data_IF_591075035731
#
_entry.id   IF_591075035731
#
_cell.length_a   1.000
_cell.length_b   1.000
_cell.length_c   1.000
_cell.angle_alpha   90.00
_cell.angle_beta   90.00
_cell.angle_gamma   90.00
#
_symmetry.space_group_name_H-M   'P 1'
#
loop_
_entity.id
_entity.type
_entity.pdbx_description
1 polymer ?
#
# COMPACT_ATOMS: atom_id res chain seq x y z
N UNK A 1 -6.68 -8.40 -25.02
CA UNK A 1 -6.45 -7.34 -24.12
C UNK A 1 -7.05 -7.34 -23.37
N UNK A 2 -6.63 -7.79 -21.91
CA UNK A 2 -7.18 -7.46 -20.71
C UNK A 2 -7.98 -6.37 -20.15
N UNK A 3 -8.85 -5.71 -19.92
CA UNK A 3 -9.19 -4.40 -20.59
C UNK A 3 -9.31 -4.20 -18.58
N UNK A 4 -8.88 -3.05 -18.35
CA UNK A 4 -9.24 -2.52 -16.97
C UNK A 4 -10.45 -2.15 -16.41
N UNK A 5 -10.57 -2.37 -15.47
CA UNK A 5 -12.19 -2.19 -14.31
C UNK A 5 -12.76 -0.73 -15.47
N UNK A 6 -12.07 0.25 -15.60
CA UNK A 6 -12.63 0.96 -16.12
C UNK A 6 -13.50 0.82 -17.69
N UNK A 7 -12.40 0.36 -18.84
CA UNK A 7 -13.10 -0.42 -19.58
C UNK A 7 -13.59 -0.91 -19.31
N UNK A 8 -13.72 -2.23 -18.78
CA UNK A 8 -15.02 -3.41 -18.59
C UNK A 8 -16.22 -2.94 -18.22
N UNK A 9 -16.45 -2.03 -17.09
CA UNK A 9 -17.27 -1.02 -16.70
C UNK A 9 -18.04 0.31 -17.68
N UNK A 10 -17.75 0.51 -18.79
CA UNK A 10 -17.86 1.43 -19.92
C UNK A 10 -18.20 0.30 -21.35
N UNK A 11 -17.81 -1.35 -21.04
CA UNK A 11 -18.34 -2.25 -21.88
C UNK A 11 -19.81 -2.68 -21.11
N UNK A 12 -19.40 -2.53 -20.12
CA UNK A 12 -20.93 -3.21 -18.81
C UNK A 12 -22.20 -1.78 -19.31
N UNK A 13 -21.97 -0.41 -19.15
CA UNK A 13 -22.58 0.19 -19.53
C UNK A 13 -23.41 0.17 -20.85
N UNK A 14 -22.88 -0.26 -21.74
CA UNK A 14 -23.58 -0.37 -23.21
C UNK A 14 -24.73 -1.36 -22.92
N UNK A 15 -24.52 -2.62 -22.70
CA UNK A 15 -25.26 -3.87 -22.48
C UNK A 15 -26.35 -3.58 -21.28
N UNK A 16 -27.29 -3.80 -21.65
CA UNK A 16 -28.92 -3.08 -20.88
C UNK A 16 -29.11 -4.12 -19.47
N UNK A 17 -28.58 -5.23 -20.16
CA UNK A 17 -28.48 -6.63 -18.91
C UNK A 17 -27.48 -6.36 -17.35
N UNK A 18 -26.28 -5.93 -18.64
CA UNK A 18 -25.21 -6.00 -17.69
C UNK A 18 -24.91 -4.33 -17.10
N UNK A 19 -25.97 -3.45 -17.31
CA UNK A 19 -25.83 -2.16 -17.02
C UNK A 19 -26.57 -2.08 -15.52
N UNK A 20 -27.79 -3.16 -16.18
CA UNK A 20 -29.18 -3.00 -14.91
C UNK A 20 -28.70 -4.12 -13.73
N UNK A 21 -27.88 -5.19 -13.92
CA UNK A 21 -26.93 -6.00 -12.90
C UNK A 21 -26.01 -5.22 -12.21
N UNK A 22 -25.51 -3.94 -12.80
CA UNK A 22 -24.15 -3.47 -12.29
C UNK A 22 -25.01 -2.32 -11.25
N UNK A 23 -26.05 -1.72 -11.55
CA UNK A 23 -26.91 -0.98 -11.16
C UNK A 23 -27.53 -1.26 -9.61
N UNK A 24 -27.46 -3.30 -9.63
CA UNK A 24 -28.18 -3.59 -8.34
C UNK A 24 -26.67 -3.73 -7.23
N UNK A 25 -25.79 -4.08 -8.16
CA UNK A 25 -24.55 -4.05 -7.10
C UNK A 25 -23.96 -2.81 -6.91
N UNK A 26 -24.34 -1.80 -7.79
CA UNK A 26 -24.00 -0.36 -6.70
C UNK A 26 -24.70 -0.52 -5.13
N UNK A 27 -25.94 -0.48 -5.43
CA UNK A 27 -27.04 -0.31 -4.44
C UNK A 27 -27.02 -1.25 -3.27
N UNK A 28 -25.87 -2.36 -3.72
CA UNK A 28 -25.31 -3.01 -2.74
C UNK A 28 -24.44 -2.67 -1.84
N UNK A 29 -23.60 -2.28 -3.25
CA UNK A 29 -22.45 -1.76 -2.18
C UNK A 29 -22.41 -0.26 -0.92
N UNK A 30 -23.74 0.73 -1.73
CA UNK A 30 -23.97 1.73 -0.88
C UNK A 30 -24.62 1.25 0.21
N UNK A 31 -25.48 0.06 0.58
CA UNK A 31 -26.46 -0.16 2.11
C UNK A 31 -25.32 -0.55 2.99
N UNK A 32 -24.20 -1.37 2.28
CA UNK A 32 -23.04 -1.88 3.31
C UNK A 32 -22.23 -0.36 4.00
N UNK A 33 -22.23 0.68 3.96
CA UNK A 33 -21.91 1.52 4.40
C UNK A 33 -23.15 2.67 5.32
N UNK A 34 -24.68 1.73 5.51
CA UNK A 34 -25.78 2.03 6.06
C UNK A 34 -25.59 1.55 7.09
N UNK A 35 -25.83 2.31 8.09
CA UNK A 35 -26.21 1.56 9.92
C UNK A 35 -26.57 0.19 10.22
N UNK A 36 -27.84 0.22 9.12
CA UNK A 36 -28.87 -0.91 9.18
C UNK A 36 -28.73 -2.34 8.00
N UNK A 37 -28.27 -2.64 8.62
CA UNK A 37 -27.99 -4.33 8.07
C UNK A 37 -29.32 -4.41 6.53
N UNK A 38 -28.77 -4.99 5.49
CA UNK A 38 -29.67 -5.36 4.21
C UNK A 38 -30.43 -6.28 4.84
N UNK A 39 -32.03 -6.34 4.70
CA UNK A 39 -32.95 -7.74 4.86
C UNK A 39 -32.37 -8.68 4.10
N UNK A 40 -32.96 -9.41 4.35
CA UNK A 40 -32.25 -10.96 4.13
C UNK A 40 -33.05 -10.91 2.02
N UNK A 41 -34.01 -10.54 1.60
CA UNK A 41 -34.19 -10.15 0.30
C UNK A 41 -33.27 -9.52 -0.61
N UNK A 42 -32.66 -8.31 -0.02
CA UNK A 42 -31.77 -7.50 -0.29
C UNK A 42 -30.57 -7.81 -0.65
N UNK A 43 -30.16 -9.08 0.36
CA UNK A 43 -28.49 -9.72 0.32
C UNK A 43 -28.65 -10.80 -0.69
N UNK A 44 -29.97 -11.28 -0.66
CA UNK A 44 -30.03 -12.25 -1.98
C UNK A 44 -29.79 -11.20 -3.38
N UNK A 45 -30.59 -10.66 -3.67
CA UNK A 45 -30.43 -9.61 -4.59
C UNK A 45 -29.22 -9.64 -4.62
N UNK A 46 -28.10 -9.30 -4.10
CA UNK A 46 -27.20 -9.13 -4.03
C UNK A 46 -25.97 -9.90 -4.41
N UNK A 47 -26.32 -10.82 -3.74
CA UNK A 47 -25.85 -12.20 -4.21
C UNK A 47 -25.94 -12.71 -5.75
N UNK A 48 -27.20 -12.94 -6.42
CA UNK A 48 -27.81 -13.16 -7.75
C UNK A 48 -26.83 -12.65 -8.16
N UNK A 49 -26.96 -10.91 -8.27
CA UNK A 49 -26.39 -10.04 -9.51
C UNK A 49 -24.64 -10.13 -9.45
N UNK A 50 -23.99 -10.25 -8.37
CA UNK A 50 -22.90 -10.75 -8.36
C UNK A 50 -22.35 -12.45 -9.11
N UNK A 51 -23.66 -13.37 -9.03
CA UNK A 51 -23.36 -14.18 -9.62
C UNK A 51 -24.02 -13.92 -11.15
N UNK A 52 -24.75 -13.16 -11.53
CA UNK A 52 -25.31 -13.05 -12.82
C UNK A 52 -23.75 -12.30 -13.47
N UNK A 53 -23.08 -11.62 -13.02
CA UNK A 53 -21.86 -11.13 -13.48
C UNK A 53 -20.88 -12.12 -13.94
N UNK A 54 -20.69 -13.43 -13.28
CA UNK A 54 -19.85 -14.48 -13.56
C UNK A 54 -19.04 -14.77 -14.55
N UNK A 55 -19.58 -14.29 -15.99
CA UNK A 55 -19.14 -14.87 -17.22
C UNK A 55 -18.50 -13.47 -17.68
N UNK A 56 -18.71 -12.08 -17.01
CA UNK A 56 -18.39 -10.86 -17.63
C UNK A 56 -17.09 -10.48 -17.34
N UNK A 57 -16.75 -9.41 -18.75
CA UNK A 57 -15.03 -9.33 -18.21
C UNK A 57 -15.03 -8.26 -17.59
N UNK A 58 -16.47 -7.95 -16.58
CA UNK A 58 -15.79 -6.91 -15.23
C UNK A 58 -15.81 -7.76 -14.13
N UNK A 59 -16.12 -9.12 -13.83
CA UNK A 59 -15.47 -9.94 -12.78
C UNK A 59 -14.40 -9.76 -12.55
N UNK A 60 -13.87 -10.25 -13.94
CA UNK A 60 -12.43 -10.81 -14.14
C UNK A 60 -11.43 -8.97 -14.59
N UNK A 61 -12.04 -8.21 -14.47
CA UNK A 61 -11.24 -6.89 -14.60
C UNK A 61 -10.11 -6.81 -13.55
N UNK A 62 -8.74 -5.96 -13.34
CA UNK A 62 -7.83 -5.70 -12.57
C UNK A 62 -7.93 -4.13 -12.66
N UNK A 63 -7.20 -3.67 -12.14
CA UNK A 63 -6.24 -2.29 -11.81
C UNK A 63 -4.97 -2.58 -12.21
N UNK A 64 -4.24 -1.34 -12.41
CA UNK A 64 -2.94 -1.26 -11.97
C UNK A 64 -2.63 -0.23 -11.37
N UNK A 65 -1.22 -0.42 -11.12
CA UNK A 65 -0.59 0.51 -9.87
C UNK A 65 -0.09 1.22 -10.59
N UNK A 66 -0.36 2.87 -10.44
CA UNK A 66 -0.27 4.38 -10.88
C UNK A 66 -0.95 4.77 -11.87
N UNK A 67 -2.35 4.15 -12.50
CA UNK A 67 -3.04 4.30 -13.22
C UNK A 67 -4.27 5.83 -12.93
N UNK A 68 -3.85 6.58 -13.87
CA UNK A 68 -4.43 7.62 -13.48
C UNK A 68 -5.74 8.12 -12.79
N UNK A 69 -6.78 7.26 -13.08
CA UNK A 69 -7.94 7.19 -12.73
C UNK A 69 -8.22 5.44 -11.38
N UNK A 70 -7.80 5.77 -10.58
CA UNK A 70 -7.21 4.73 -9.73
C UNK A 70 -8.09 4.22 -8.54
N UNK A 71 -8.90 5.40 -8.21
CA UNK A 71 -9.64 5.54 -7.09
C UNK A 71 -10.82 5.00 -8.23
N UNK A 72 -11.08 5.14 -9.34
CA UNK A 72 -12.34 4.73 -9.97
C UNK A 72 -12.16 3.45 -10.36
N UNK A 73 -11.05 3.07 -10.51
CA UNK A 73 -10.98 1.87 -11.06
C UNK A 73 -11.12 0.32 -9.84
N UNK A 74 -10.56 1.40 -8.96
CA UNK A 74 -10.66 0.44 -7.24
C UNK A 74 -12.30 0.12 -6.96
N UNK A 75 -13.11 1.71 -7.02
CA UNK A 75 -14.62 1.18 -7.01
C UNK A 75 -15.23 0.36 -7.63
N UNK A 76 -14.81 0.36 -8.93
CA UNK A 76 -15.87 -0.62 -10.07
C UNK A 76 -15.29 -1.88 -9.54
N UNK A 77 -13.97 -2.41 -8.56
CA UNK A 77 -13.62 -3.67 -8.40
C UNK A 77 -14.40 -4.12 -7.20
N UNK A 78 -14.58 -2.95 -6.72
CA UNK A 78 -15.50 -3.45 -5.10
C UNK A 78 -16.42 -3.16 -5.04
N UNK A 79 -17.09 -2.52 -6.29
CA UNK A 79 -18.12 -2.89 -6.59
C UNK A 79 -19.34 -3.94 -6.89
N UNK A 80 -18.37 -4.93 -7.77
CA UNK A 80 -18.20 -5.94 -8.36
C UNK A 80 -18.19 -7.67 -7.64
N UNK A 81 -17.15 -7.35 -6.75
CA UNK A 81 -16.74 -7.93 -5.58
C UNK A 81 -16.93 -7.78 -4.31
N UNK A 82 -18.15 -7.10 -4.05
CA UNK A 82 -18.76 -6.77 -2.77
C UNK A 82 -18.86 -8.04 -1.92
N UNK A 83 -19.48 -8.93 -1.92
CA UNK A 83 -19.54 -10.32 -1.68
C UNK A 83 -18.22 -10.50 -0.75
N UNK A 84 -16.66 -10.14 -1.15
CA UNK A 84 -15.75 -10.49 -0.36
C UNK A 84 -15.43 -9.46 0.49
N UNK A 85 -15.96 -8.72 0.66
CA UNK A 85 -15.91 -7.17 1.34
C UNK A 85 -17.01 -7.61 3.12
N UNK A 86 -17.47 -9.00 3.43
CA UNK A 86 -18.64 -9.23 3.98
C UNK A 86 -17.28 -9.69 5.43
N UNK A 87 -17.20 -8.70 6.41
CA UNK A 87 -16.80 -9.27 7.73
C UNK A 87 -15.42 -9.74 8.00
N UNK A 88 -14.82 -10.57 7.20
CA UNK A 88 -13.48 -11.38 6.89
C UNK A 88 -12.78 -10.03 6.65
N UNK A 89 -11.20 -10.20 7.63
CA UNK A 89 -10.14 -9.71 7.86
C UNK A 89 -9.19 -10.57 6.57
N UNK A 90 -9.43 -11.54 5.74
CA UNK A 90 -8.78 -12.30 4.72
C UNK A 90 -9.55 -11.40 3.36
N UNK A 91 -8.97 -10.31 2.75
CA UNK A 91 -8.89 -10.21 1.73
C UNK A 91 -8.71 -11.02 0.59
N UNK A 92 -9.19 -11.89 -0.17
CA UNK A 92 -9.30 -13.14 -0.84
C UNK A 92 -8.55 -12.85 -2.07
N UNK A 93 -8.51 -11.76 -2.63
CA UNK A 93 -7.90 -11.37 -3.77
C UNK A 93 -7.60 -9.94 -4.09
N UNK A 94 -6.18 -9.59 -4.53
CA UNK A 94 -5.93 -7.98 -5.02
C UNK A 94 -6.66 -7.64 -6.43
N UNK A 95 -6.94 -6.72 -6.10
CA UNK A 95 -7.54 -5.89 -7.46
C UNK A 95 -6.24 -5.25 -8.39
N UNK A 96 -5.33 -5.59 -8.14
CA UNK A 96 -4.30 -5.10 -9.09
C UNK A 96 -3.62 -6.07 -9.88
N UNK A 97 -2.94 -5.93 -10.90
CA UNK A 97 -2.82 -6.88 -12.12
C UNK A 97 -1.49 -7.32 -11.38
N UNK A 98 -0.91 -8.87 -11.52
CA UNK A 98 0.31 -8.93 -11.15
C UNK A 98 1.67 -8.19 -11.75
N UNK A 99 2.19 -7.60 -10.51
CA UNK A 99 4.07 -7.32 -11.17
C UNK A 99 4.56 -7.69 -12.02
N UNK A 100 4.93 -8.63 -12.49
CA UNK A 100 5.36 -9.35 -13.44
C UNK A 100 4.54 -9.05 -14.73
N UNK A 101 3.51 -8.71 -14.84
CA UNK A 101 2.85 -8.39 -15.94
C UNK A 101 3.32 -6.62 -16.38
N UNK A 102 3.66 -5.95 -15.29
CA UNK A 102 3.94 -4.30 -15.60
C UNK A 102 5.45 -3.92 -16.21
N UNK A 103 5.25 -3.79 -17.43
CA UNK A 103 6.23 -3.07 -17.89
C UNK A 103 7.09 -2.44 -16.83
N UNK A 104 8.64 -2.65 -16.48
CA UNK A 104 9.25 -2.08 -16.04
C UNK A 104 9.95 -0.74 -16.52
N UNK A 105 9.69 0.02 -16.24
CA UNK A 105 10.51 1.41 -16.87
C UNK A 105 11.73 1.19 -17.11
N UNK A 106 12.75 1.97 -18.10
CA UNK A 106 13.88 1.45 -18.01
C UNK A 106 14.49 2.54 -17.44
N UNK A 107 14.93 2.16 -15.81
CA UNK A 107 15.15 3.32 -14.51
C UNK A 107 17.39 2.97 -15.23
N UNK A 108 17.66 4.46 -15.29
CA UNK A 108 19.12 4.33 -15.21
C UNK A 108 19.70 4.64 -14.28
N UNK A 109 19.06 4.07 -12.76
CA UNK A 109 19.17 3.75 -11.41
C UNK A 109 20.82 3.35 -11.34
N UNK A 110 21.24 2.49 -12.07
CA UNK A 110 22.41 1.88 -11.76
C UNK A 110 23.74 2.52 -12.56
N UNK A 111 23.56 3.62 -13.90
CA UNK A 111 24.23 4.57 -14.40
C UNK A 111 24.34 5.23 -13.24
N UNK A 112 23.23 6.25 -12.40
CA UNK A 112 23.65 7.63 -11.77
C UNK A 112 24.47 6.79 -10.15
N UNK A 113 24.19 5.41 -10.18
CA UNK A 113 24.98 4.69 -9.09
C UNK A 113 26.22 5.01 -9.56
N UNK A 114 27.06 4.53 -10.29
CA UNK A 114 28.48 5.00 -11.27
C UNK A 114 29.29 6.12 -11.41
N UNK A 115 28.00 6.75 -11.66
CA UNK A 115 28.94 8.22 -11.57
C UNK A 115 29.01 8.60 -10.30
N UNK A 116 28.22 8.32 -9.16
CA UNK A 116 28.99 8.32 -8.18
C UNK A 116 29.87 7.89 -7.30
N UNK A 117 29.94 6.85 -7.90
CA UNK A 117 31.35 5.66 -7.80
C UNK A 117 32.72 5.99 -8.08
N UNK A 118 32.29 6.90 -9.66
CA UNK A 118 33.25 7.35 -10.49
C UNK A 118 33.88 8.89 -10.32
N UNK A 119 33.43 9.34 -9.74
CA UNK A 119 33.86 10.75 -8.80
C UNK A 119 33.94 11.16 -7.48
N UNK A 120 34.86 11.36 -7.35
CA UNK A 120 35.54 11.71 -5.80
C UNK A 120 34.86 10.94 -4.75
N UNK A 121 35.42 9.85 -4.47
CA UNK A 121 35.91 9.46 -2.66
C UNK A 121 37.13 9.21 -2.54
N UNK A 122 37.32 10.35 -2.25
CA UNK A 122 39.27 10.47 -1.92
C UNK A 122 38.81 11.24 -0.82
N UNK A 123 37.63 12.36 -0.27
CA UNK A 123 37.26 13.08 0.09
C UNK A 123 36.31 12.88 1.18
N UNK A 124 35.71 11.95 0.71
CA UNK A 124 34.55 11.35 1.60
C UNK A 124 34.59 9.89 2.34
N UNK A 125 35.40 9.37 2.33
CA UNK A 125 36.07 8.30 2.96
C UNK A 125 35.49 7.60 4.25
N UNK A 126 34.99 8.40 4.91
CA UNK A 126 34.16 8.20 6.38
C UNK A 126 32.35 8.09 6.40
N UNK A 127 32.11 8.06 5.49
CA UNK A 127 30.24 8.67 5.26
C UNK A 127 30.14 8.38 3.36
N UNK A 128 31.03 7.63 3.05
CA UNK A 128 30.47 6.76 1.99
C UNK A 128 30.01 5.33 2.00
N UNK A 129 30.14 4.62 2.96
CA UNK A 129 29.29 3.56 3.71
C UNK A 129 28.38 3.65 3.92
N UNK A 130 27.23 4.38 4.23
CA UNK A 130 26.16 4.49 4.67
C UNK A 130 24.85 4.13 3.25
N UNK A 131 24.93 3.10 3.42
CA UNK A 131 23.91 2.53 1.77
C UNK A 131 22.67 4.01 1.76
N UNK A 132 21.94 3.74 2.96
CA UNK A 132 20.45 4.72 2.87
C UNK A 132 21.04 6.15 2.40
N UNK A 133 22.18 6.75 2.72
CA UNK A 133 22.98 7.99 1.96
C UNK A 133 23.14 8.11 0.86
N UNK A 134 23.96 6.81 -0.08
CA UNK A 134 23.94 6.71 -0.80
C UNK A 134 23.33 6.65 -1.97
N UNK A 135 21.56 5.63 -1.29
CA UNK A 135 20.59 6.00 -2.35
C UNK A 135 19.76 6.95 -2.08
N UNK A 136 19.78 8.14 -0.79
CA UNK A 136 19.82 9.70 -1.49
C UNK A 136 20.47 10.28 -1.77
N UNK A 137 21.70 9.87 -2.11
CA UNK A 137 22.46 10.91 -3.17
C UNK A 137 22.30 10.52 -4.95
N UNK A 138 21.91 9.42 -5.21
CA UNK A 138 21.49 8.74 -5.99
C UNK A 138 20.13 9.38 -6.73
N UNK A 139 19.07 9.20 -5.91
CA UNK A 139 17.67 10.14 -5.91
C UNK A 139 17.85 11.55 -6.12
N UNK A 140 19.27 12.15 -5.78
CA UNK A 140 19.29 13.70 -6.08
C UNK A 140 19.78 13.73 -7.29
N UNK A 141 20.66 13.01 -7.92
CA UNK A 141 20.83 13.03 -9.10
C UNK A 141 19.61 12.92 -10.07
N UNK A 142 18.55 12.45 -9.81
CA UNK A 142 17.46 12.33 -10.41
C UNK A 142 16.33 13.48 -10.27
N UNK A 143 16.30 14.66 -11.04
CA UNK A 143 15.45 15.57 -11.00
C UNK A 143 13.81 15.12 -10.62
N UNK A 144 13.20 14.26 -11.18
CA UNK A 144 12.14 14.01 -10.58
C UNK A 144 11.82 13.25 -9.09
N UNK A 145 13.01 12.33 -8.54
CA UNK A 145 13.17 11.87 -7.56
C UNK A 145 13.79 12.77 -6.55
N UNK A 146 14.37 13.65 -6.49
CA UNK A 146 14.67 14.73 -6.15
C UNK A 146 13.39 15.36 -5.29
N UNK A 147 12.94 16.02 -6.83
CA UNK A 147 11.70 17.12 -6.21
C UNK A 147 10.58 16.53 -5.45
N UNK A 148 10.17 15.06 -5.78
CA UNK A 148 9.01 14.59 -5.16
C UNK A 148 9.25 14.04 -3.70
N UNK A 149 10.55 14.00 -3.49
CA UNK A 149 11.02 13.62 -1.89
C UNK A 149 11.51 14.73 -1.87
N UNK A 150 11.69 16.18 -1.90
CA UNK A 150 11.57 17.28 -1.27
C UNK A 150 10.02 17.58 -1.16
N UNK A 151 9.15 17.51 -2.03
CA UNK A 151 7.92 17.86 -1.68
C UNK A 151 7.25 17.36 -0.41
N UNK A 152 7.57 15.91 -0.12
CA UNK A 152 6.50 15.09 0.72
C UNK A 152 7.14 15.51 1.90
N UNK A 153 8.57 15.46 1.97
CA UNK A 153 9.24 15.81 3.54
C UNK A 153 9.19 17.17 3.81
N UNK A 154 8.85 17.97 3.10
CA UNK A 154 8.94 19.57 3.10
C UNK A 154 6.95 19.67 3.48
N UNK A 155 5.55 18.88 3.09
CA UNK A 155 5.00 18.39 3.63
C UNK A 155 4.54 18.29 4.62
N UNK A 156 5.62 17.00 5.15
CA UNK A 156 5.11 15.97 6.34
C UNK A 156 5.91 17.03 7.16
N UNK A 157 6.88 18.23 7.08
CA UNK A 157 7.78 19.07 8.63
C UNK A 157 7.09 20.12 8.46
N UNK A 158 6.21 21.08 7.39
CA UNK A 158 5.65 22.27 7.82
C UNK A 158 4.49 21.93 9.04
N UNK A 159 4.75 22.60 10.06
CA UNK A 159 3.62 22.99 11.09
C UNK A 159 2.30 23.41 10.53
N UNK A 160 1.22 23.14 10.52
CA UNK A 160 -0.05 23.32 10.55
C UNK A 160 0.17 24.59 11.29
N UNK A 161 0.18 26.15 11.37
CA UNK A 161 0.09 27.11 12.28
C UNK A 161 -0.77 27.46 13.57
N UNK A 162 -0.66 26.08 14.15
CA UNK A 162 -1.28 26.64 15.52
C UNK A 162 -1.00 25.08 16.27
N UNK A 163 -0.08 24.68 17.17
CA UNK A 163 0.15 23.85 18.31
C UNK A 163 0.90 22.02 17.14
N UNK A 164 2.05 22.52 16.78
CA UNK A 164 2.63 21.61 16.83
C UNK A 164 2.68 20.56 15.78
N UNK A 165 1.61 20.17 14.83
CA UNK A 165 1.11 19.04 13.88
C UNK A 165 0.72 19.22 13.15
N UNK A 166 1.55 18.44 11.53
CA UNK A 166 1.61 18.23 10.53
C UNK A 166 0.40 18.50 10.46
N UNK A 167 -0.27 18.28 8.81
CA UNK A 167 -0.96 17.97 8.16
C UNK A 167 -0.85 16.49 7.88
N UNK A 168 -1.19 15.01 8.07
CA UNK A 168 -0.99 14.17 8.04
C UNK A 168 -1.77 13.78 7.05
N UNK A 169 -2.36 14.25 6.31
CA UNK A 169 -3.83 13.86 5.26
C UNK A 169 -2.64 14.51 3.81
N UNK A 170 -2.37 15.21 4.28
CA UNK A 170 -1.52 15.96 3.10
C UNK A 170 -0.14 15.35 2.84
N UNK A 171 0.42 15.35 3.95
CA UNK A 171 1.86 14.26 4.14
C UNK A 171 1.82 12.66 3.73
N UNK A 172 0.45 11.65 4.09
CA UNK A 172 0.06 10.83 3.46
C UNK A 172 0.14 10.94 1.93
N UNK A 173 -0.79 12.05 1.25
CA UNK A 173 -0.97 11.82 -0.12
C UNK A 173 0.42 12.46 -1.19
N UNK A 174 1.30 13.34 -0.39
CA UNK A 174 2.75 13.42 -0.81
C UNK A 174 3.56 11.97 -0.85
N UNK A 175 3.36 11.70 0.29
CA UNK A 175 4.21 10.08 -0.03
C UNK A 175 3.33 9.01 -0.66
N UNK A 176 2.06 8.98 -0.74
CA UNK A 176 1.73 7.63 -1.81
C UNK A 176 1.89 8.63 -3.41
N UNK A 177 2.02 9.95 -3.69
CA UNK A 177 2.73 10.56 -4.94
C UNK A 177 4.33 10.19 -5.29
N UNK A 178 5.07 9.74 -4.34
CA UNK A 178 6.35 9.98 -4.03
C UNK A 178 6.58 8.24 -4.67
N UNK A 179 6.13 7.32 -3.93
CA UNK A 179 6.15 6.11 -4.12
C UNK A 179 5.68 5.46 -5.89
N UNK A 180 4.24 5.87 -5.66
CA UNK A 180 3.62 5.78 -6.94
C UNK A 180 4.38 6.27 -8.06
N UNK A 181 5.07 7.50 -8.16
CA UNK A 181 5.75 8.33 -9.16
C UNK A 181 6.85 8.00 -9.51
N UNK A 182 7.87 7.61 -8.40
CA UNK A 182 9.09 7.30 -8.47
C UNK A 182 9.73 5.89 -8.87
N UNK A 183 10.58 5.67 -10.25
CA UNK A 183 10.78 4.21 -10.33
C UNK A 183 10.89 3.38 -9.11
N UNK A 184 11.16 2.34 -8.82
CA UNK A 184 10.99 1.64 -8.07
C UNK A 184 12.42 1.59 -7.62
N UNK A 185 13.29 1.20 -8.60
CA UNK A 185 14.80 0.93 -7.87
C UNK A 185 15.50 1.95 -7.19
N UNK A 186 15.10 3.41 -7.38
CA UNK A 186 15.15 4.32 -6.32
C UNK A 186 14.48 4.08 -4.87
N UNK A 187 13.25 3.91 -4.98
CA UNK A 187 12.24 4.17 -3.46
C UNK A 187 12.70 2.75 -2.53
N UNK A 188 12.50 1.79 -3.34
CA UNK A 188 13.59 0.11 -2.95
C UNK A 188 14.72 0.47 -2.13
N UNK A 189 15.70 1.49 -2.83
CA UNK A 189 16.86 1.06 -1.82
C UNK A 189 16.60 2.40 -0.68
N UNK A 190 15.91 3.33 -1.32
CA UNK A 190 15.86 4.43 -0.15
C UNK A 190 15.47 3.38 1.39
N UNK A 191 14.19 3.14 1.05
CA UNK A 191 13.65 2.60 1.99
C UNK A 191 13.90 1.33 2.68
N UNK A 192 15.16 0.53 1.99
CA UNK A 192 15.08 -0.91 2.32
C UNK A 192 16.28 -0.92 2.20
N UNK A 193 17.49 0.12 2.58
CA UNK A 193 18.73 0.22 2.53
C UNK A 193 19.28 -0.91 3.57
N UNK A 194 20.25 -1.63 3.66
CA UNK A 194 20.90 -2.31 4.62
C UNK A 194 21.87 -1.48 5.45
N UNK A 195 21.90 -1.80 6.68
CA UNK A 195 22.34 -1.13 7.78
C UNK A 195 23.05 -1.81 8.64
N UNK A 196 24.42 -1.22 9.22
CA UNK A 196 25.31 -1.93 9.88
C UNK A 196 25.28 -1.23 11.44
N UNK A 197 25.08 -0.04 11.28
CA UNK A 197 24.94 0.81 12.75
C UNK A 197 23.63 1.67 12.84
N UNK A 198 23.13 2.22 13.62
CA UNK A 198 22.47 3.02 14.10
C UNK A 198 21.81 4.27 13.64
N UNK A 199 23.07 4.64 12.54
CA UNK A 199 23.04 6.26 12.04
C UNK A 199 22.02 5.70 10.49
N UNK A 200 22.95 4.66 10.11
CA UNK A 200 22.25 4.70 8.99
C UNK A 200 20.70 4.03 9.53
N UNK A 201 20.68 3.26 10.25
CA UNK A 201 19.01 2.75 11.05
C UNK A 201 18.15 3.43 11.11
N UNK A 202 18.49 4.80 11.43
CA UNK A 202 17.79 6.14 12.00
C UNK A 202 17.22 6.97 10.59
N UNK A 203 18.08 7.11 9.73
CA UNK A 203 18.22 7.33 8.19
C UNK A 203 16.79 6.66 7.45
N UNK A 204 17.20 5.38 7.75
CA UNK A 204 16.25 4.43 7.05
C UNK A 204 14.57 4.53 7.72
N UNK A 205 14.67 4.49 9.29
CA UNK A 205 13.68 4.73 10.40
C UNK A 205 12.92 5.85 9.62
N UNK A 206 13.50 7.13 9.34
CA UNK A 206 13.35 8.50 8.71
C UNK A 206 12.87 8.71 7.58
N UNK A 207 13.07 7.59 6.59
CA UNK A 207 12.54 7.61 5.53
C UNK A 207 11.24 8.76 5.11
N UNK A 208 10.24 8.24 5.67
CA UNK A 208 8.90 8.68 5.38
C UNK A 208 8.23 9.55 6.43
N UNK A 209 9.57 10.13 7.27
CA UNK A 209 9.04 11.54 8.41
C UNK A 209 7.85 10.79 9.35
N UNK A 210 8.52 9.80 10.23
CA UNK A 210 7.50 9.15 11.04
C UNK A 210 6.44 10.06 11.85
N UNK A 211 7.38 10.82 12.83
CA UNK A 211 7.35 12.07 13.76
C UNK A 211 5.09 12.29 12.86
N UNK A 212 5.13 12.63 11.64
CA UNK A 212 3.84 13.36 11.02
C UNK A 212 3.58 11.68 10.08
N UNK A 213 3.75 11.28 9.77
CA UNK A 213 3.49 10.02 8.69
C UNK A 213 2.69 8.59 9.70
N UNK A 214 3.74 8.37 10.67
CA UNK A 214 3.78 7.21 11.08
C UNK A 214 3.24 7.17 12.83
N UNK A 215 3.63 8.00 13.45
CA UNK A 215 3.32 7.96 14.69
C UNK A 215 2.12 9.38 15.15
N UNK A 216 2.15 8.87 16.26
CA UNK A 216 0.48 9.45 16.72
C UNK A 216 0.80 9.70 18.31
N UNK A 217 0.24 10.23 19.15
CA UNK A 217 0.59 11.07 20.43
C UNK A 217 -0.12 9.75 21.49
N UNK A 218 -1.00 8.95 20.80
CA UNK A 218 -1.22 7.66 21.26
C UNK A 218 -1.33 6.53 20.45
N UNK A 219 -0.97 5.16 20.92
CA UNK A 219 -1.07 3.99 19.92
C UNK A 219 -2.71 4.14 19.99
N UNK A 220 -3.26 3.48 18.37
CA UNK A 220 -5.04 3.31 18.84
C UNK A 220 -4.70 1.64 18.63
N UNK A 221 -6.10 1.23 18.72
CA UNK A 221 -6.18 0.13 18.81
C UNK A 221 -6.08 -0.84 17.03
N UNK A 222 -5.56 -1.65 16.78
CA UNK A 222 -4.90 -1.63 15.17
C UNK A 222 -6.11 -1.98 14.67
N UNK A 223 -7.09 -2.69 15.46
CA UNK A 223 -8.57 -2.68 14.59
C UNK A 223 -9.57 -1.55 14.08
N UNK A 224 -8.77 -0.40 14.91
CA UNK A 224 -9.51 0.84 14.23
C UNK A 224 -8.81 1.36 13.16
N UNK A 225 -7.68 0.69 13.04
CA UNK A 225 -6.69 1.31 11.78
C UNK A 225 -7.04 0.48 10.24
N UNK A 226 -7.44 -0.92 11.27
CA UNK A 226 -8.25 -1.51 9.95
C UNK A 226 -9.52 -1.14 8.89
N UNK A 227 -10.48 -0.88 10.53
CA UNK A 227 -11.90 -0.25 9.95
C UNK A 227 -11.82 1.31 9.11
N UNK A 228 -10.61 2.10 9.68
CA UNK A 228 -10.43 3.11 8.69
C UNK A 228 -9.79 2.93 7.64
N UNK A 229 -8.83 1.68 7.38
CA UNK A 229 -8.91 1.09 5.96
C UNK A 229 -9.44 0.41 5.21
N UNK A 230 -10.21 0.39 5.82
CA UNK A 230 -11.59 -0.48 4.93
C UNK A 230 -12.81 0.20 4.29
N UNK A 231 -12.47 1.45 4.77
CA UNK A 231 -13.53 2.56 4.64
C UNK A 231 -12.85 3.19 2.82
N UNK A 232 -11.54 3.48 2.81
CA UNK A 232 -10.98 3.47 1.71
C UNK A 232 -10.57 2.75 1.06
N UNK A 233 -11.12 2.87 -0.62
CA UNK A 233 -10.84 1.86 -1.46
C UNK A 233 -9.39 1.87 -1.84
N UNK A 234 -8.41 2.77 -1.78
CA UNK A 234 -6.98 2.91 -1.64
C UNK A 234 -6.25 1.45 -1.07
N UNK A 235 -6.85 2.12 0.25
CA UNK A 235 -6.11 1.34 1.90
C UNK A 235 -6.35 -0.26 1.83
N UNK A 236 -7.67 -0.09 1.38
CA UNK A 236 -8.49 -1.83 1.38
C UNK A 236 -7.49 -2.46 0.20
N UNK A 237 -7.55 -1.95 -0.77
CA UNK A 237 -6.66 -2.11 -2.15
C UNK A 237 -5.76 -3.17 -1.94
N UNK A 238 -4.49 -1.72 -1.26
CA UNK A 238 -3.52 -2.08 -0.76
C UNK A 238 -2.81 -3.29 0.26
N UNK A 239 -3.74 -3.30 1.06
CA UNK A 239 -3.84 -4.07 2.39
C UNK A 239 -4.61 -5.49 1.39
N UNK A 240 -5.20 -5.50 0.87
CA UNK A 240 -5.90 -6.94 0.08
C UNK A 240 -4.17 -7.69 -0.77
N UNK A 241 -3.69 -6.16 -1.47
CA UNK A 241 -2.23 -7.02 -2.07
C UNK A 241 -1.26 -7.21 -1.41
N UNK A 242 -1.14 -6.59 -0.17
CA UNK A 242 -0.21 -6.91 1.01
C UNK A 242 -0.26 -8.57 1.82
N UNK A 243 -1.86 -8.53 2.04
CA UNK A 243 -1.97 -10.19 1.99
C UNK A 243 -1.91 -11.06 0.93
N UNK A 244 -1.85 -10.84 0.24
CA UNK A 244 -1.47 -12.25 -1.17
C UNK A 244 -0.30 -11.87 -1.14
N UNK A 245 0.56 -10.82 -1.24
CA UNK A 245 1.29 -11.26 -1.96
C UNK A 245 2.96 -11.13 -1.04
N UNK A 246 2.63 -11.16 0.72
CA UNK A 246 3.38 -11.25 1.61
C UNK A 246 2.36 -12.06 3.04
N UNK A 247 2.13 -12.88 2.29
CA UNK A 247 1.27 -14.16 3.24
C UNK A 247 2.40 -15.39 3.74
N UNK A 248 2.93 -15.21 4.83
CA UNK A 248 3.84 -16.39 5.61
C UNK A 248 3.99 -17.52 4.40
N UNK A 249 4.88 -18.57 4.24
CA UNK A 249 4.56 -19.79 3.88
C UNK A 249 5.17 -20.72 4.54
N UNK A 250 4.69 -21.12 5.71
CA UNK A 250 5.74 -21.83 6.73
C UNK A 250 6.35 -23.62 6.08
N UNK A 251 6.20 -23.67 4.90
CA UNK A 251 6.85 -24.33 3.73
C UNK A 251 8.00 -24.43 3.25
N UNK A 252 7.70 -22.47 2.72
CA UNK A 252 9.02 -22.07 2.02
C UNK A 252 9.97 -21.67 2.80
N UNK A 253 11.47 -22.23 2.46
CA UNK A 253 12.51 -21.94 3.25
C UNK A 253 12.99 -20.14 3.77
N UNK A 254 12.44 -19.38 2.76
CA UNK A 254 12.29 -18.14 2.57
C UNK A 254 11.37 -17.30 3.24
N UNK A 255 9.82 -18.33 4.04
CA UNK A 255 8.95 -17.85 4.49
C UNK A 255 7.95 -17.08 3.50
N UNK A 256 8.32 -17.11 2.22
CA UNK A 256 7.57 -16.11 0.91
C UNK A 256 6.72 -17.27 -0.11
N UNK A 257 5.45 -16.76 -0.51
CA UNK A 257 5.15 -17.65 -0.63
C UNK A 257 5.40 -17.52 -2.37
N UNK A 258 5.44 -18.23 -3.11
CA UNK A 258 6.28 -18.17 -4.63
C UNK A 258 6.90 -17.72 -5.21
N UNK A 259 7.93 -17.19 -3.61
CA UNK A 259 9.24 -16.95 -3.70
C UNK A 259 9.72 -15.52 -4.74
N UNK A 260 8.29 -14.80 -4.21
CA UNK A 260 7.92 -13.38 -5.08
C UNK A 260 8.44 -12.27 -3.92
N UNK A 261 9.43 -12.12 -3.39
CA UNK A 261 9.98 -11.01 -2.45
C UNK A 261 9.86 -9.76 -3.37
N UNK A 262 10.07 -9.75 -4.80
CA UNK A 262 9.75 -8.53 -5.57
C UNK A 262 8.64 -7.91 -4.83
N UNK A 263 7.53 -8.82 -5.24
CA UNK A 263 6.16 -8.54 -5.23
C UNK A 263 5.52 -8.16 -3.35
N UNK A 264 6.40 -8.98 -2.68
CA UNK A 264 5.97 -8.77 -0.99
C UNK A 264 6.66 -7.22 -0.84
N UNK A 265 7.88 -6.55 -1.48
CA UNK A 265 8.11 -5.30 -1.26
C UNK A 265 7.52 -4.13 -1.81
N UNK A 266 7.00 -4.37 -3.27
CA UNK A 266 5.76 -3.41 -3.54
C UNK A 266 5.08 -3.23 -3.29
N UNK A 267 4.40 -4.45 -2.77
CA UNK A 267 3.12 -4.38 -1.45
C UNK A 267 3.56 -3.56 -0.11
N UNK A 268 4.58 -3.58 0.40
CA UNK A 268 4.75 -3.28 1.61
C UNK A 268 4.97 -1.78 1.40
N UNK A 269 5.82 -1.31 0.19
CA UNK A 269 5.74 -0.33 -0.12
C UNK A 269 4.07 0.85 -0.91
N UNK A 270 3.31 -0.24 -0.91
CA UNK A 270 1.91 0.49 -1.04
C UNK A 270 1.12 0.32 0.11
N UNK A 271 1.64 0.36 1.25
CA UNK A 271 1.26 0.68 2.26
C UNK A 271 1.27 1.93 2.44
N UNK A 272 2.19 2.31 2.45
CA UNK A 272 3.02 3.88 3.11
C UNK A 272 1.78 4.97 2.46
N UNK A 273 1.89 5.71 2.99
CA UNK A 273 0.58 6.84 3.53
C UNK A 273 -0.81 6.31 3.10
N UNK A 274 -1.41 5.06 3.73
CA UNK A 274 -2.62 4.72 3.91
C UNK A 274 -2.78 4.73 5.60
N UNK A 275 -4.25 4.56 5.87
CA UNK A 275 -3.87 4.73 7.46
C UNK A 275 -3.21 3.39 7.77
N UNK A 276 -2.91 2.67 7.85
CA UNK A 276 -2.25 1.07 7.74
C UNK A 276 -0.69 1.12 7.77
N UNK A 277 -0.16 2.79 7.90
CA UNK A 277 1.79 3.07 7.25
C UNK A 277 2.09 1.98 8.00
N UNK A 278 2.92 1.29 7.53
CA UNK A 278 3.94 0.56 8.44
C UNK A 278 5.72 1.29 8.40
N UNK A 279 6.31 1.11 9.62
CA UNK A 279 7.42 1.80 9.10
C UNK A 279 8.53 0.59 10.48
N UNK A 280 9.58 0.69 10.13
CA UNK A 280 10.97 0.40 11.55
C UNK A 280 10.67 0.87 12.75
N UNK A 281 10.69 -0.18 13.85
CA UNK A 281 10.22 -0.37 14.98
C UNK A 281 11.40 0.77 15.89
N UNK A 282 12.19 0.18 15.60
CA UNK A 282 13.50 0.98 16.25
C UNK A 282 14.85 0.94 14.82
N UNK A 283 15.93 2.09 15.30
CA UNK A 283 17.25 1.63 14.50
C UNK A 283 18.00 1.23 14.57
N UNK A 284 18.07 0.00 15.08
CA UNK A 284 18.82 -1.06 15.18
C UNK A 284 18.12 -2.30 14.61
N UNK A 285 17.14 -2.80 14.40
CA UNK A 285 16.51 -3.54 13.95
C UNK A 285 15.99 -3.68 12.94
N UNK A 286 15.54 -4.59 11.82
CA UNK A 286 14.68 -4.91 10.57
C UNK A 286 13.23 -5.01 10.81
N UNK A 287 12.43 -4.92 12.29
CA UNK A 287 11.35 -4.94 12.48
C UNK A 287 10.40 -4.17 12.18
N UNK A 288 9.20 -4.45 11.55
CA UNK A 288 8.51 -3.68 11.22
C UNK A 288 6.95 -3.60 11.79
N UNK A 289 6.50 -2.61 11.92
CA UNK A 289 5.30 -2.95 13.05
C UNK A 289 4.22 -1.25 12.18
N UNK A 290 2.94 -1.44 12.33
CA UNK A 290 2.14 -0.42 12.72
C UNK A 290 2.05 0.61 14.07
N UNK A 291 1.48 1.45 13.90
CA UNK A 291 1.70 2.45 14.88
C UNK A 291 0.09 1.84 15.59
N UNK A 292 0.10 1.04 16.72
CA UNK A 292 -1.29 0.69 17.00
C UNK A 292 -0.71 -0.59 18.38
N UNK A 293 -2.15 -1.15 18.87
CA UNK A 293 -1.75 -2.15 19.93
C UNK A 293 -2.87 -2.42 19.82
N UNK A 294 -2.96 -3.86 20.78
CA UNK A 294 -4.09 -4.54 20.56
C UNK A 294 -4.45 -5.23 22.09
N UNK A 295 -4.71 -3.66 22.24
CA UNK A 295 -5.20 -3.40 23.82
C UNK A 295 -6.30 -3.18 24.29
N UNK A 296 -7.60 -3.18 24.98
CA UNK A 296 -8.66 -2.99 24.72
C UNK A 296 -9.43 -4.03 23.89
N UNK A 297 -9.09 -4.65 22.95
CA UNK A 297 -9.62 -5.72 21.60
C UNK A 297 -11.00 -6.62 22.39
N UNK A 298 -10.80 -6.92 23.61
CA UNK A 298 -11.40 -7.17 24.12
C UNK A 298 -12.37 -9.15 23.37
N UNK A 299 -13.08 -9.56 22.88
CA UNK A 299 -13.34 -10.86 22.06
C UNK A 299 -12.74 -10.43 20.90
N UNK A 300 -12.15 -9.32 20.61
CA UNK A 300 -11.90 -9.28 18.83
C UNK A 300 -10.35 -9.34 19.02
N UNK A 301 -9.74 -9.66 20.28
CA UNK A 301 -8.23 -10.26 20.55
C UNK A 301 -7.08 -10.45 19.49
N UNK A 302 -7.79 -11.84 18.92
CA UNK A 302 -7.11 -13.02 17.89
C UNK A 302 -7.62 -12.11 16.46
N UNK A 303 -8.46 -11.47 16.08
CA UNK A 303 -8.34 -10.46 14.95
C UNK A 303 -7.56 -9.37 15.19
N UNK A 304 -7.24 -8.76 15.98
CA UNK A 304 -6.30 -7.88 16.37
C UNK A 304 -4.93 -8.16 16.22
N UNK A 305 -4.65 -9.57 17.04
CA UNK A 305 -3.08 -9.64 16.96
C UNK A 305 -2.66 -10.57 15.60
N UNK A 306 -3.60 -10.61 14.83
CA UNK A 306 -3.49 -11.51 13.19
C UNK A 306 -3.16 -10.37 12.13
N UNK A 307 -3.87 -9.36 12.51
CA UNK A 307 -3.14 -7.61 11.82
C UNK A 307 -1.99 -7.50 12.40
N UNK A 308 -1.26 -7.33 13.91
CA UNK A 308 0.23 -7.05 14.11
C UNK A 308 0.77 -8.03 13.07
N UNK A 309 0.78 -9.23 13.67
CA UNK A 309 1.72 -10.41 13.39
C UNK A 309 1.61 -10.82 11.87
N UNK A 310 1.08 -10.07 10.73
CA UNK A 310 1.23 -9.50 9.35
C UNK A 310 2.62 -9.11 8.98
N UNK A 311 2.78 -7.92 10.50
CA UNK A 311 3.74 -6.97 10.18
C UNK A 311 5.13 -7.06 10.36
N UNK A 312 5.00 -7.86 12.45
CA UNK A 312 5.24 -7.44 13.29
C UNK A 312 6.43 -9.54 13.41
N UNK A 313 5.73 -10.74 12.87
CA UNK A 313 6.01 -12.15 12.95
C UNK A 313 5.97 -11.96 11.63
N UNK A 314 6.23 -11.79 10.45
CA UNK A 314 6.51 -12.29 9.40
C UNK A 314 7.39 -12.47 8.60
N UNK A 315 7.95 -13.57 8.37
CA UNK A 315 9.51 -14.27 8.23
C UNK A 315 9.59 -13.84 6.77
N UNK A 316 8.52 -13.46 5.74
CA UNK A 316 8.80 -13.36 4.22
C UNK A 316 9.18 -11.92 4.20
N UNK A 317 9.35 -10.63 5.51
CA UNK A 317 9.27 -9.20 5.28
C UNK A 317 10.83 -9.67 6.13
#
# INVERSE_FOLDING_TARGET
PRNDCIAAEQLCLLDSTCNATYRILENCALAKTRVLPLDHDSRVRCLNAELDLGNSSLLHCRCHRRMKRQEHCLRVFWTVHSSMTDGYFNLETSPYENPANEEHWKTDYNKLAALLSGKDCSQLAGDATNPCLKATHVCNLSKKCVRLRTDYASICTKGAGSEDMCDRRKCHRGLRNFFEKVPEDFTKRILFCPCKDELCGERRRKTIVPDCSFQYNTKPNCLWLLDSCLEDHICKSRLADFQQNCQPADMSPDGCSQHNHAACLQAYMGMIGTPMTPNYVSNSSVEVSLWCTCESSGNQKEKCDQILGMFESNKCL
#
